data_IF_059643761797
#
_entry.id   IF_059643761797
#
_cell.length_a   1.000
_cell.length_b   1.000
_cell.length_c   1.000
_cell.angle_alpha   90.00
_cell.angle_beta   90.00
_cell.angle_gamma   90.00
#
_symmetry.space_group_name_H-M   'P 1'
#
loop_
_entity.id
_entity.type
_entity.pdbx_description
1 polymer ?
#
# COMPACT_ATOMS: atom_id res chain seq x y z
N UNK A 1 13.78 -1.72 -23.75
CA UNK A 1 13.05 -2.12 -23.21
C UNK A 1 13.45 -2.61 -21.48
N UNK A 2 13.79 -1.61 -20.25
CA UNK A 2 13.99 -1.50 -19.82
C UNK A 2 13.73 -2.35 -18.61
N UNK A 3 14.15 -4.22 -17.97
CA UNK A 3 13.80 -4.72 -17.05
C UNK A 3 14.10 -4.07 -15.92
N UNK A 4 12.51 -3.34 -15.46
CA UNK A 4 12.77 -3.01 -14.03
C UNK A 4 12.50 -4.17 -13.14
N UNK A 5 13.53 -4.48 -12.60
CA UNK A 5 14.29 -6.01 -12.14
C UNK A 5 13.55 -5.39 -10.74
N UNK A 6 11.98 -6.46 -10.59
CA UNK A 6 10.98 -6.12 -9.75
C UNK A 6 11.64 -6.06 -8.47
N UNK A 7 12.37 -7.26 -8.12
CA UNK A 7 13.77 -7.29 -6.58
C UNK A 7 14.01 -6.54 -6.83
N UNK A 8 14.24 -5.04 -7.32
CA UNK A 8 14.98 -3.95 -6.61
C UNK A 8 13.47 -3.36 -5.60
N UNK A 9 12.44 -3.06 -6.09
CA UNK A 9 11.42 -1.87 -5.33
C UNK A 9 10.73 -2.80 -4.11
N UNK A 10 11.18 -4.47 -3.88
CA UNK A 10 10.74 -4.61 -2.76
C UNK A 10 12.18 -3.99 -1.93
N UNK A 11 13.24 -4.04 -1.94
CA UNK A 11 14.66 -3.55 -1.46
C UNK A 11 14.09 -2.54 -1.01
N UNK A 12 13.91 -1.65 -1.90
CA UNK A 12 13.10 -0.07 -1.15
C UNK A 12 12.29 -0.14 -0.50
N UNK A 13 10.92 -0.88 -0.18
CA UNK A 13 10.02 -1.28 0.83
C UNK A 13 10.92 -1.84 2.04
N UNK A 14 11.56 -2.52 2.04
CA UNK A 14 12.46 -3.25 3.04
C UNK A 14 13.18 -2.06 3.88
N UNK A 15 13.85 -1.57 3.52
CA UNK A 15 14.44 -0.23 3.58
C UNK A 15 13.49 0.73 4.57
N UNK A 16 12.58 1.01 3.64
CA UNK A 16 11.10 1.88 4.50
C UNK A 16 10.67 1.54 5.86
N UNK A 17 10.52 0.08 5.51
CA UNK A 17 10.15 -0.86 6.72
C UNK A 17 11.22 -0.78 7.79
N UNK A 18 12.61 -1.70 7.46
CA UNK A 18 13.23 -1.05 8.57
C UNK A 18 13.12 0.20 9.55
N UNK A 19 13.86 1.53 8.21
CA UNK A 19 13.46 2.38 9.08
C UNK A 19 12.58 3.19 10.19
N UNK A 20 11.28 2.95 9.61
CA UNK A 20 10.19 2.56 10.82
C UNK A 20 10.24 1.59 11.64
N UNK A 21 11.04 0.51 11.70
CA UNK A 21 10.83 -0.24 12.77
C UNK A 21 12.05 0.73 13.82
N UNK A 22 12.85 0.77 13.60
CA UNK A 22 13.76 1.29 13.77
C UNK A 22 13.40 2.59 14.73
N UNK A 23 12.76 3.60 13.91
CA UNK A 23 12.37 4.70 14.99
C UNK A 23 11.18 4.31 16.01
N UNK A 24 10.57 3.13 16.05
CA UNK A 24 9.67 2.30 16.85
C UNK A 24 8.31 2.86 15.93
N UNK A 25 8.12 3.50 14.84
CA UNK A 25 6.86 3.79 14.31
C UNK A 25 6.14 2.55 14.11
N UNK A 26 4.83 2.39 13.97
CA UNK A 26 4.15 1.78 13.13
C UNK A 26 4.23 1.49 12.04
N UNK A 27 4.32 -0.20 11.35
CA UNK A 27 4.48 0.15 9.97
C UNK A 27 3.35 -0.22 8.93
N UNK A 28 2.51 1.02 8.97
CA UNK A 28 1.36 0.81 8.19
C UNK A 28 1.65 1.56 6.57
N UNK A 29 0.69 1.13 5.83
CA UNK A 29 0.42 2.00 4.39
C UNK A 29 0.52 3.17 4.70
N UNK A 30 0.31 3.86 5.45
CA UNK A 30 0.49 5.49 5.91
C UNK A 30 2.08 6.03 6.00
N UNK A 31 2.08 4.99 6.57
CA UNK A 31 3.38 5.29 7.26
C UNK A 31 4.71 5.22 6.15
N UNK A 32 4.55 4.17 5.01
CA UNK A 32 5.56 3.44 4.83
C UNK A 32 5.46 4.44 3.33
N UNK A 33 4.23 5.01 3.17
CA UNK A 33 4.37 6.14 1.97
C UNK A 33 4.36 7.16 2.40
N UNK A 34 4.88 7.82 3.40
CA UNK A 34 5.42 8.78 4.46
C UNK A 34 6.54 8.65 3.92
N UNK A 35 7.18 7.23 4.96
CA UNK A 35 8.92 7.40 5.05
C UNK A 35 9.41 7.58 3.19
N UNK A 36 8.87 6.68 2.38
CA UNK A 36 9.27 6.82 0.96
C UNK A 36 9.33 8.08 0.17
N UNK A 37 8.71 8.95 0.91
CA UNK A 37 8.19 10.58 0.78
C UNK A 37 10.21 10.90 1.13
N UNK A 38 10.10 11.07 2.65
CA UNK A 38 11.14 11.32 3.25
C UNK A 38 12.90 10.97 2.59
N UNK A 39 12.87 9.37 2.17
CA UNK A 39 13.67 9.00 1.31
C UNK A 39 13.69 9.50 0.07
N UNK A 40 12.70 9.98 -0.76
CA UNK A 40 13.03 10.57 -2.18
C UNK A 40 13.59 11.92 -1.83
N UNK A 41 13.31 12.82 -1.35
CA UNK A 41 13.69 14.36 -0.61
C UNK A 41 14.99 14.26 -0.46
N UNK A 42 15.83 13.43 0.04
CA UNK A 42 17.27 13.36 0.39
C UNK A 42 17.69 12.20 -0.32
N UNK A 43 17.52 11.55 -1.23
CA UNK A 43 17.84 11.00 -2.28
C UNK A 43 18.41 12.02 -3.47
N UNK A 44 20.06 11.80 -4.10
CA UNK A 44 20.52 12.40 -5.12
C UNK A 44 20.53 11.58 -6.13
N UNK A 45 20.27 9.81 -6.35
CA UNK A 45 20.15 9.28 -7.60
C UNK A 45 18.75 9.75 -7.89
N UNK A 46 19.13 9.97 -9.14
CA UNK A 46 17.85 10.27 -10.34
C UNK A 46 17.08 8.47 -10.02
N UNK A 47 18.35 7.79 -10.30
CA UNK A 47 17.50 6.26 -10.22
C UNK A 47 16.47 5.47 -9.36
N UNK A 48 17.00 5.99 -8.40
CA UNK A 48 16.60 5.29 -6.81
C UNK A 48 15.69 6.55 -6.56
N UNK A 49 15.20 7.72 -6.91
CA UNK A 49 14.46 8.40 -6.47
C UNK A 49 12.93 7.60 -7.78
N UNK A 50 13.30 7.50 -8.95
CA UNK A 50 12.53 6.50 -9.49
C UNK A 50 11.88 5.34 -8.91
N UNK A 51 12.55 4.41 -8.78
CA UNK A 51 12.32 3.43 -7.61
C UNK A 51 11.42 3.41 -6.88
N UNK A 52 11.88 4.76 -6.07
CA UNK A 52 11.29 5.03 -4.57
C UNK A 52 9.41 5.50 -5.33
N UNK A 53 9.49 6.32 -6.17
CA UNK A 53 7.95 6.80 -7.19
C UNK A 53 7.37 5.88 -7.20
N UNK A 54 7.75 4.40 -7.86
CA UNK A 54 7.30 3.41 -8.06
C UNK A 54 6.28 2.53 -7.00
N UNK A 55 7.56 2.36 -5.78
CA UNK A 55 7.03 1.62 -4.82
C UNK A 55 6.13 2.40 -4.32
N UNK A 56 6.28 3.99 -3.99
CA UNK A 56 5.13 4.58 -3.51
C UNK A 56 3.72 4.70 -4.43
N UNK A 57 4.02 4.12 -5.48
CA UNK A 57 2.64 4.22 -6.22
C UNK A 57 2.11 2.72 -6.27
N UNK A 58 2.71 2.05 -6.23
CA UNK A 58 2.44 0.38 -6.07
C UNK A 58 1.65 0.41 -4.19
N UNK A 59 2.10 1.14 -3.43
CA UNK A 59 1.35 0.89 -2.13
C UNK A 59 -0.13 2.32 -2.42
N UNK A 60 -0.04 3.27 -3.36
CA UNK A 60 -1.01 3.88 -3.66
C UNK A 60 -2.38 3.37 -3.89
N UNK A 61 -1.92 1.98 -4.67
CA UNK A 61 -2.87 1.38 -5.53
C UNK A 61 -4.00 0.50 -4.61
N UNK A 62 -3.32 -0.06 -3.38
CA UNK A 62 -3.93 -0.61 -2.64
C UNK A 62 -4.88 -0.18 -1.46
N UNK A 63 -4.63 1.53 -1.40
CA UNK A 63 -5.71 2.16 -1.07
C UNK A 63 -6.76 2.38 -1.82
N UNK A 64 -6.23 2.67 -2.90
CA UNK A 64 -7.58 2.80 -4.10
C UNK A 64 -8.36 1.23 -3.97
N UNK A 65 -7.83 0.13 -3.70
CA UNK A 65 -8.28 -1.11 -4.09
C UNK A 65 -9.29 -1.39 -2.58
N UNK A 66 -8.68 -0.80 -1.53
CA UNK A 66 -9.40 -1.13 -0.51
C UNK A 66 -10.52 -0.04 0.05
N UNK A 67 -10.57 0.78 -0.85
CA UNK A 67 -11.60 1.98 -0.88
C UNK A 67 -12.56 2.00 -2.10
N UNK A 68 -12.37 1.20 -3.25
CA UNK A 68 -13.38 0.15 -3.97
C UNK A 68 -13.95 -0.95 -3.55
N UNK A 69 -13.02 -1.53 -2.42
CA UNK A 69 -14.04 -3.16 -2.10
C UNK A 69 -14.74 -2.13 -1.23
N UNK A 70 -14.44 -1.68 -0.19
CA UNK A 70 -15.33 -0.78 0.36
C UNK A 70 -16.94 -0.20 -0.13
N UNK A 71 -16.40 0.57 -1.43
CA UNK A 71 -17.69 0.85 -1.74
C UNK A 71 -18.36 -0.05 -2.32
N UNK A 72 -17.80 -0.92 -2.73
CA UNK A 72 -18.45 -2.48 -3.50
C UNK A 72 -19.27 -3.27 -2.30
N UNK A 73 -19.03 -2.68 -1.18
CA UNK A 73 -19.88 -3.75 -0.04
C UNK A 73 -20.99 -2.19 0.54
N UNK A 74 -20.81 -0.65 0.04
CA UNK A 74 -21.85 0.45 0.33
C UNK A 74 -23.24 0.02 0.08
N UNK A 75 -23.11 -0.79 -1.73
CA UNK A 75 -24.45 -1.29 -1.75
C UNK A 75 -25.35 -1.92 -0.85
N UNK A 76 -24.31 -2.66 -0.47
CA UNK A 76 -25.48 -3.83 0.49
C UNK A 76 -25.89 -2.91 1.69
N UNK A 77 -25.15 -1.78 2.61
CA UNK A 77 -25.57 -1.62 3.54
C UNK A 77 -26.75 -0.52 2.48
N UNK A 78 -26.91 0.21 1.55
CA UNK A 78 -28.08 0.98 1.07
C UNK A 78 -29.38 0.42 0.69
N UNK A 79 -28.81 -0.61 0.32
CA UNK A 79 -30.36 -1.55 -0.30
C UNK A 79 -30.90 -2.04 1.05
N UNK A 80 -30.88 -1.94 2.67
CA UNK A 80 -31.30 -2.91 3.76
C UNK A 80 -31.82 -4.13 4.09
N UNK A 81 -30.62 -4.97 3.35
CA UNK A 81 -30.89 -5.87 3.08
C UNK A 81 -30.24 -6.59 4.06
N UNK A 82 -30.86 -7.35 5.17
CA UNK A 82 -30.34 -7.98 5.81
C UNK A 82 -29.73 -9.17 5.62
N UNK A 83 -28.63 -9.26 6.44
CA UNK A 83 -27.18 -10.45 5.72
C UNK A 83 -28.42 -11.48 5.90
N UNK A 84 -28.69 -12.79 4.81
CA UNK A 84 -29.25 -13.78 4.69
C UNK A 84 -28.01 -14.56 5.98
N UNK A 85 -28.85 -14.79 7.27
CA UNK A 85 -28.47 -15.91 7.94
C UNK A 85 -28.42 -17.24 7.18
N UNK A 86 -27.27 -17.40 7.13
CA UNK A 86 -27.21 -19.20 6.43
C UNK A 86 -27.10 -19.85 8.18
N UNK A 87 -28.43 -20.22 8.12
CA UNK A 87 -28.83 -20.97 9.26
C UNK A 87 -29.26 -21.88 8.63
N UNK A 88 -29.33 -22.92 8.38
CA UNK A 88 -30.24 -24.52 7.88
C UNK A 88 -29.85 -24.68 6.82
N UNK A 89 -28.32 -25.79 6.79
CA UNK A 89 -28.57 -27.07 6.16
C UNK A 89 -28.35 -28.12 7.03
N UNK A 90 -29.16 -28.81 7.09
CA UNK A 90 -29.92 -30.12 8.16
C UNK A 90 -29.22 -31.20 7.33
#
# INVERSE_FOLDING_TARGET
MVFHNKSTGYIILGEAAINLAFKQQDITLVSLIRQLGEMAENESNDDRVVQIADARNWLKSFINASTRARAELNWLVATGQEPVELKNYR
#
